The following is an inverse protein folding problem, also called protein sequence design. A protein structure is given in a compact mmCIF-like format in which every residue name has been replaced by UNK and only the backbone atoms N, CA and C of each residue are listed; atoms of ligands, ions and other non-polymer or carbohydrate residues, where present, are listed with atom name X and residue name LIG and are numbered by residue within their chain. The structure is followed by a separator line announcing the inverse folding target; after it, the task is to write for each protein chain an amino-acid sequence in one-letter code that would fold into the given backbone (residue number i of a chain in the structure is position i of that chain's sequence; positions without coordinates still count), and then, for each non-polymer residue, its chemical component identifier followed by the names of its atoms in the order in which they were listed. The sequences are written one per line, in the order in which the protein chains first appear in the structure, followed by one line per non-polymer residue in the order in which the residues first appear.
data_IF_519947477337
#
_entry.id   IF_519947477337
#
_cell.length_a   1.000
_cell.length_b   1.000
_cell.length_c   1.000
_cell.angle_alpha   90.00
_cell.angle_beta   90.00
_cell.angle_gamma   90.00
#
_symmetry.space_group_name_H-M   'P 1'
#
loop_
_entity.id
_entity.type
_entity.pdbx_description
1 polymer ?
#
# COMPACT_ATOMS: atom_id res chain seq x y z
N UNK A 1 -6.38 -0.76 -17.50
CA UNK A 1 -5.32 0.36 -17.33
C UNK A 1 -6.25 1.33 -16.41
N UNK A 2 -6.00 2.12 -15.36
CA UNK A 2 -6.78 2.91 -14.50
C UNK A 2 -6.83 4.34 -15.82
N UNK A 3 -8.39 4.59 -15.47
CA UNK A 3 -8.72 5.85 -15.96
C UNK A 3 -8.00 6.80 -15.48
N UNK A 4 -7.18 7.29 -16.95
CA UNK A 4 -6.17 8.77 -16.79
C UNK A 4 -6.65 9.60 -15.57
N UNK A 5 -8.62 10.28 -16.04
CA UNK A 5 -9.15 11.04 -15.48
C UNK A 5 -8.73 10.98 -13.66
N UNK A 6 -9.21 9.76 -13.52
CA UNK A 6 -9.30 9.06 -12.09
C UNK A 6 -8.21 9.45 -11.36
N UNK A 7 -6.73 9.18 -12.02
CA UNK A 7 -5.26 9.20 -11.65
C UNK A 7 -5.08 10.74 -11.53
N UNK A 8 -5.20 11.16 -12.10
CA UNK A 8 -5.24 12.65 -12.22
C UNK A 8 -5.73 13.16 -10.88
N UNK A 9 -7.21 13.16 -10.79
CA UNK A 9 -7.68 13.54 -9.45
C UNK A 9 -7.50 12.58 -7.85
N UNK A 10 -6.73 11.66 -8.29
CA UNK A 10 -6.08 11.20 -7.02
C UNK A 10 -4.94 12.15 -6.80
N UNK A 11 -3.84 11.58 -7.76
CA UNK A 11 -2.80 12.67 -7.84
C UNK A 11 -3.04 14.15 -7.08
N UNK A 12 -3.79 15.19 -7.51
CA UNK A 12 -4.40 16.18 -7.22
C UNK A 12 -4.55 16.49 -5.94
N UNK A 13 -5.30 15.05 -5.44
CA UNK A 13 -6.05 15.38 -3.63
C UNK A 13 -4.87 14.57 -2.71
N UNK A 14 -3.63 14.13 -3.54
CA UNK A 14 -2.44 13.83 -2.65
C UNK A 14 -1.82 14.94 -2.75
N UNK A 15 -1.99 15.88 -2.92
CA UNK A 15 -0.98 17.12 -2.83
C UNK A 15 -2.04 18.11 -2.02
N UNK A 16 -3.41 17.89 -2.85
CA UNK A 16 -4.61 19.15 -2.02
C UNK A 16 -5.82 18.44 -1.60
N UNK A 17 -5.27 18.05 -0.29
CA UNK A 17 -6.87 17.08 0.26
C UNK A 17 -8.06 18.39 0.62
N UNK A 18 -9.20 18.06 0.62
CA UNK A 18 -10.37 18.82 0.83
C UNK A 18 -10.45 19.97 2.07
N UNK A 19 -9.47 19.34 3.01
CA UNK A 19 -9.28 20.68 4.01
C UNK A 19 -8.84 21.94 3.76
N UNK A 20 -7.68 21.47 2.44
CA UNK A 20 -6.31 22.52 2.16
C UNK A 20 -7.89 23.65 1.07
N UNK A 21 -8.85 23.57 0.43
CA UNK A 21 -9.47 24.47 -0.30
C UNK A 21 -10.57 24.55 0.62
N UNK A 22 -10.85 24.41 1.98
CA UNK A 22 -11.52 24.92 2.86
C UNK A 22 -10.88 26.25 3.44
N UNK A 23 -9.40 25.53 3.94
CA UNK A 23 -8.71 26.64 4.42
C UNK A 23 -8.39 27.93 3.64
N UNK A 24 -8.30 28.02 2.21
CA UNK A 24 -7.90 28.69 1.35
C UNK A 24 -9.26 29.74 1.22
N UNK A 25 -10.31 29.18 1.36
CA UNK A 25 -11.83 30.16 1.24
C UNK A 25 -11.57 30.91 1.86
N UNK A 26 -11.73 30.04 3.29
CA UNK A 26 -11.75 30.86 4.38
C UNK A 26 -10.45 31.87 5.06
N UNK A 27 -9.34 31.83 4.54
CA UNK A 27 -8.16 33.01 4.06
C UNK A 27 -8.68 33.84 2.75
N UNK A 28 -9.40 33.20 2.28
CA UNK A 28 -9.56 34.30 0.85
C UNK A 28 -10.70 35.19 1.29
N UNK A 29 -11.35 34.65 2.55
CA UNK A 29 -12.59 36.13 3.26
C UNK A 29 -12.44 36.75 3.88
N UNK A 30 -11.18 36.00 5.10
CA UNK A 30 -10.45 36.94 5.36
C UNK A 30 -9.97 38.15 4.84
N UNK A 31 -8.80 37.80 3.73
CA UNK A 31 -8.27 39.03 2.90
C UNK A 31 -8.80 40.09 2.42
N UNK A 32 -9.88 39.89 2.08
CA UNK A 32 -11.28 40.61 1.32
C UNK A 32 -11.52 41.36 2.21
N UNK A 33 -12.11 40.98 3.77
CA UNK A 33 -12.44 42.01 4.55
C UNK A 33 -11.14 43.07 5.25
N UNK A 34 -9.67 43.11 4.52
CA UNK A 34 -8.95 43.97 5.12
C UNK A 34 -8.12 43.96 6.26
N UNK A 35 -7.82 45.33 6.42
CA UNK A 35 -7.15 45.33 8.09
C UNK A 35 -6.24 44.79 8.55
N UNK A 36 -7.07 44.26 10.02
CA UNK A 36 -6.55 43.21 10.91
C UNK A 36 -6.54 41.83 10.26
N UNK A 37 -7.59 41.41 9.79
CA UNK A 37 -7.94 40.22 9.56
C UNK A 37 -6.86 39.47 8.40
N UNK A 38 -6.39 40.28 7.34
CA UNK A 38 -5.03 40.30 6.45
C UNK A 38 -4.53 39.52 6.79
N UNK A 39 -3.56 39.73 8.31
CA UNK A 39 -2.54 39.42 9.06
C UNK A 39 -3.04 37.59 9.24
N UNK A 40 -4.41 37.35 9.78
CA UNK A 40 -4.56 35.96 9.97
C UNK A 40 -4.75 35.44 8.95
N UNK A 41 -5.39 36.08 7.30
CA UNK A 41 -5.49 35.63 6.06
C UNK A 41 -4.11 34.96 5.51
N UNK A 42 -3.13 35.92 5.60
CA UNK A 42 -1.67 35.49 4.83
C UNK A 42 -1.22 34.59 6.32
N UNK A 43 -1.01 34.29 7.63
CA UNK A 43 -1.05 32.85 8.57
C UNK A 43 -1.43 32.04 8.08
N UNK A 44 -2.90 31.85 7.60
CA UNK A 44 -3.87 30.65 7.36
C UNK A 44 -2.96 30.31 5.47
N UNK A 45 -2.96 31.15 4.68
CA UNK A 45 -2.11 30.93 3.77
C UNK A 45 -0.59 30.21 3.83
N UNK A 46 0.00 30.37 4.66
CA UNK A 46 1.14 30.39 5.19
C UNK A 46 1.32 28.45 5.61
N UNK A 47 0.51 28.45 6.15
CA UNK A 47 0.28 27.30 7.51
C UNK A 47 -0.25 26.21 5.87
N UNK A 48 -1.53 26.71 5.09
CA UNK A 48 -1.34 25.61 4.16
C UNK A 48 -0.36 25.89 3.02
N UNK A 49 0.38 26.12 2.71
CA UNK A 49 1.37 26.14 2.13
C UNK A 49 2.60 25.69 2.45
N UNK A 50 2.61 25.54 4.17
CA UNK A 50 3.91 24.84 4.64
C UNK A 50 3.51 23.20 4.87
N UNK A 51 1.95 22.97 4.95
CA UNK A 51 1.91 21.36 4.67
C UNK A 51 1.61 20.87 3.13
N UNK A 52 1.32 21.90 2.41
CA UNK A 52 2.04 21.68 1.15
C UNK A 52 3.45 21.36 0.48
N UNK A 53 4.22 21.84 1.15
CA UNK A 53 5.76 22.17 0.87
C UNK A 53 6.48 21.12 1.52
N UNK A 54 5.56 20.44 2.87
CA UNK A 54 6.55 19.21 3.97
C UNK A 54 6.11 17.61 2.48
N UNK A 55 4.78 17.82 1.87
CA UNK A 55 4.84 17.13 0.47
C UNK A 55 5.99 17.30 -0.35
N UNK A 56 6.02 18.40 -0.93
CA UNK A 56 7.15 18.55 -1.92
C UNK A 56 8.61 18.52 -1.73
N UNK A 57 8.61 18.46 -0.15
CA UNK A 57 10.03 18.12 0.69
C UNK A 57 10.06 16.75 0.78
N UNK A 58 9.52 15.92 1.03
CA UNK A 58 9.11 14.48 0.86
C UNK A 58 9.72 14.22 -0.07
N UNK A 59 9.08 14.70 -1.10
CA UNK A 59 9.77 13.95 -2.84
C UNK A 59 10.77 14.69 -3.31
N UNK A 60 11.43 16.15 -2.40
CA UNK A 60 13.04 15.94 -2.78
C UNK A 60 13.91 15.30 -2.09
N UNK A 61 13.72 15.07 -0.93
CA UNK A 61 14.19 13.82 0.25
C UNK A 61 14.42 12.61 -0.68
N UNK A 62 13.40 12.12 -1.14
CA UNK A 62 13.86 10.99 -1.91
C UNK A 62 14.57 11.05 -3.28
N UNK A 63 14.32 11.74 -3.91
CA UNK A 63 15.18 12.23 -5.07
C UNK A 63 16.68 12.96 -4.34
N UNK A 64 17.19 13.02 -3.31
CA UNK A 64 18.40 13.49 -2.93
C UNK A 64 18.72 11.84 -2.85
N UNK A 65 17.80 11.12 -2.27
CA UNK A 65 18.77 9.57 -2.26
C UNK A 65 18.74 8.98 -3.52
N UNK A 66 18.25 9.26 -4.34
CA UNK A 66 18.33 8.57 -5.76
C UNK A 66 19.85 9.26 -5.99
N UNK A 67 20.38 10.21 -6.23
CA UNK A 67 21.12 11.62 -6.48
C UNK A 67 22.09 10.96 -6.05
N UNK A 68 22.41 11.05 -4.53
CA UNK A 68 23.46 10.35 -3.43
C UNK A 68 23.73 9.28 -4.12
N UNK A 69 23.09 8.21 -3.84
CA UNK A 69 23.11 6.71 -4.24
C UNK A 69 23.80 6.77 -5.51
N UNK A 70 23.45 7.24 -6.78
CA UNK A 70 24.06 7.43 -7.94
C UNK A 70 25.52 7.94 -7.77
N UNK A 71 25.88 9.19 -7.25
CA UNK A 71 26.84 9.58 -7.20
C UNK A 71 27.93 9.08 -6.50
N UNK A 72 27.45 8.12 -5.22
CA UNK A 72 28.11 7.04 -4.56
C UNK A 72 28.46 5.86 -5.37
N UNK A 73 28.09 5.45 -6.83
CA UNK A 73 28.07 4.77 -7.67
C UNK A 73 27.03 3.31 -7.11
N UNK A 74 26.10 3.74 -6.77
CA UNK A 74 24.93 3.04 -6.40
C UNK A 74 24.01 2.89 -7.37
N UNK A 75 23.50 1.82 -7.49
CA UNK A 75 22.04 1.41 -8.63
C UNK A 75 20.53 2.09 -8.02
N UNK A 76 19.67 2.87 -8.04
CA UNK A 76 19.51 3.28 -7.90
C UNK A 76 17.86 2.57 -8.57
N UNK A 77 16.59 2.12 -7.85
CA UNK A 77 16.07 1.03 -8.56
C UNK A 77 14.77 1.32 -8.01
N UNK A 78 13.99 1.90 -6.84
CA UNK A 78 12.69 1.92 -6.57
C UNK A 78 12.86 3.81 -5.77
N UNK A 79 11.47 3.88 -5.64
CA UNK A 79 10.86 5.54 -5.03
C UNK A 79 9.46 4.74 -4.48
N UNK A 80 9.26 4.89 -3.43
CA UNK A 80 7.92 4.77 -3.29
C UNK A 80 7.68 6.24 -2.16
N UNK A 81 6.93 7.36 -2.56
CA UNK A 81 5.76 8.20 -2.73
C UNK A 81 4.81 7.99 -1.80
N UNK A 82 4.88 8.34 -0.46
CA UNK A 82 3.39 8.15 0.01
C UNK A 82 3.37 7.19 1.02
N UNK A 83 2.38 6.84 1.30
CA UNK A 83 1.54 5.63 2.35
C UNK A 83 -0.15 4.95 1.67
N UNK A 84 -0.33 3.79 1.69
CA UNK A 84 -1.63 3.20 1.46
C UNK A 84 -1.61 3.01 0.02
N UNK A 85 -2.64 2.74 -0.40
CA UNK A 85 -3.08 2.54 -1.85
C UNK A 85 -2.16 3.55 -3.08
N UNK A 86 -1.85 2.72 -3.71
CA UNK A 86 -1.00 3.30 -5.15
C UNK A 86 -1.98 3.44 -6.20
N UNK A 87 -1.69 5.02 -6.21
CA UNK A 87 -1.90 5.80 -7.65
C UNK A 87 -1.89 5.82 -8.71
N UNK A 88 -0.50 5.48 -8.80
CA UNK A 88 0.11 5.48 -10.42
C UNK A 88 1.43 4.45 -9.91
N UNK A 89 2.02 4.01 -10.53
CA UNK A 89 3.62 3.04 -10.80
C UNK A 89 4.19 3.42 -12.19
N UNK A 90 5.09 3.86 -12.06
CA UNK A 90 5.93 3.98 -13.51
C UNK A 90 7.58 3.70 -13.51
N UNK A 91 8.34 3.79 -14.57
CA UNK A 91 9.48 3.57 -14.48
C UNK A 91 9.99 5.09 -15.06
N UNK A 92 11.41 5.29 -14.48
CA UNK A 92 11.53 6.60 -14.90
C UNK A 92 13.66 6.34 -14.99
N UNK A 93 14.34 6.61 -15.46
CA UNK A 93 15.58 6.58 -15.79
C UNK A 93 16.22 5.05 -15.24
N UNK A 94 15.54 4.29 -15.27
CA UNK A 94 15.77 2.67 -14.72
C UNK A 94 14.95 2.63 -12.92
N UNK A 95 14.68 3.43 -12.39
CA UNK A 95 14.21 3.43 -11.08
C UNK A 95 12.22 3.26 -11.54
N UNK A 96 12.15 2.18 -10.80
CA UNK A 96 10.50 2.10 -10.45
C UNK A 96 10.04 3.58 -9.31
N UNK A 97 9.46 3.89 -9.65
CA UNK A 97 8.68 5.32 -8.70
C UNK A 97 6.95 4.97 -8.74
N UNK A 98 6.95 4.58 -7.61
CA UNK A 98 5.30 4.37 -7.12
C UNK A 98 4.83 5.52 -6.19
N UNK A 99 3.69 5.98 -6.36
CA UNK A 99 2.75 7.22 -5.57
C UNK A 99 1.76 6.70 -5.01
N UNK A 100 1.84 7.00 -4.17
CA UNK A 100 0.86 6.53 -3.31
C UNK A 100 0.09 7.51 -2.53
N UNK A 101 -1.34 7.21 -2.15
CA UNK A 101 -1.97 7.99 -2.00
C UNK A 101 -1.90 9.43 -0.64
N UNK A 102 -1.35 9.13 0.09
CA UNK A 102 -0.71 9.81 1.32
C UNK A 102 0.79 10.32 1.33
N UNK A 103 0.91 11.64 1.00
CA UNK A 103 2.54 12.04 0.62
C UNK A 103 3.34 12.30 2.11
N UNK A 104 2.72 11.53 3.00
CA UNK A 104 3.53 12.09 4.18
C UNK A 104 4.87 11.02 4.61
N UNK A 105 5.40 10.20 3.60
CA UNK A 105 6.52 9.45 4.10
C UNK A 105 7.04 9.32 2.56
N UNK A 106 8.37 9.01 2.12
CA UNK A 106 9.06 8.37 0.82
C UNK A 106 9.88 7.50 1.62
N UNK A 107 10.21 6.64 0.22
CA UNK A 107 11.51 5.80 0.53
C UNK A 107 12.15 5.19 -0.66
N UNK A 108 13.23 5.25 -0.47
CA UNK A 108 14.10 5.24 -1.99
C UNK A 108 15.19 3.90 -1.62
N UNK A 109 15.23 3.24 -2.55
CA UNK A 109 16.37 2.18 -2.58
C UNK A 109 17.71 2.32 -3.72
N UNK A 110 18.52 1.82 -3.33
CA UNK A 110 20.10 2.05 -4.39
C UNK A 110 20.45 0.79 -3.87
N UNK A 111 21.10 -0.23 -4.75
CA UNK A 111 21.73 -1.58 -4.63
C UNK A 111 23.58 -0.99 -4.43
N UNK A 112 24.45 -1.09 -3.65
CA UNK A 112 25.74 -0.96 -4.04
C UNK A 112 26.79 -2.74 -4.21
N UNK A 113 26.66 -2.68 -5.75
CA UNK A 113 27.76 -3.75 -6.45
C UNK A 113 29.19 -4.02 -5.58
N UNK A 114 29.78 -2.76 -5.92
CA UNK A 114 30.95 -2.46 -5.72
C UNK A 114 31.80 -2.63 -4.40
N UNK A 115 32.74 -3.17 -4.21
CA UNK A 115 33.19 -3.11 -2.32
C UNK A 115 33.98 -2.00 -1.72
N UNK A 116 34.53 -1.23 -2.50
CA UNK A 116 35.22 -0.27 -2.13
C UNK A 116 34.49 0.72 -0.99
N UNK A 117 35.25 1.03 0.09
CA UNK A 117 34.23 2.48 0.57
C UNK A 117 33.04 2.23 0.81
N UNK A 118 32.29 1.03 0.86
CA UNK A 118 30.88 0.06 0.97
C UNK A 118 30.01 1.08 1.96
N UNK A 119 30.58 1.38 3.44
CA UNK A 119 30.33 2.45 4.31
C UNK A 119 30.37 3.98 3.80
N UNK A 120 31.56 4.26 3.28
CA UNK A 120 31.02 5.53 2.72
C UNK A 120 30.34 5.94 1.64
N UNK A 121 29.99 4.93 0.95
CA UNK A 121 29.45 4.84 -0.04
C UNK A 121 27.70 4.99 0.36
N UNK A 122 27.36 3.62 1.60
CA UNK A 122 26.13 4.05 1.98
C UNK A 122 25.52 5.18 2.78
N UNK A 123 26.92 5.84 3.62
CA UNK A 123 26.87 6.97 4.15
C UNK A 123 26.06 8.42 3.40
N UNK A 124 27.43 8.29 2.10
CA UNK A 124 26.76 9.62 1.68
C UNK A 124 24.87 9.41 0.27
N UNK A 125 24.97 8.22 0.57
CA UNK A 125 23.67 7.77 0.20
C UNK A 125 22.43 7.80 1.22
N UNK A 126 22.41 7.53 2.77
CA UNK A 126 21.87 7.77 3.53
C UNK A 126 21.88 9.73 3.45
N UNK A 127 22.52 10.40 3.62
CA UNK A 127 22.66 11.68 3.82
C UNK A 127 22.31 12.24 2.61
N UNK A 128 21.96 11.48 1.45
CA UNK A 128 21.33 12.45 0.44
C UNK A 128 19.99 12.96 0.41
N UNK A 129 18.99 12.39 1.49
CA UNK A 129 18.11 13.35 1.44
C UNK A 129 17.96 14.13 2.35
N UNK A 130 18.69 14.23 3.49
CA UNK A 130 17.98 15.18 4.19
C UNK A 130 19.65 16.59 3.85
N UNK A 131 20.42 16.30 3.35
CA UNK A 131 21.33 17.22 2.81
C UNK A 131 20.94 17.85 1.59
N UNK A 132 20.08 17.04 0.84
CA UNK A 132 19.54 17.94 -0.45
C UNK A 132 18.24 18.73 0.54
N UNK A 133 17.29 18.88 1.34
CA UNK A 133 16.61 19.66 2.30
C UNK A 133 17.14 20.68 2.84
N UNK A 134 18.28 20.54 3.42
CA UNK A 134 19.23 21.47 3.57
C UNK A 134 19.63 22.51 2.49
N UNK A 135 20.02 21.81 1.02
CA UNK A 135 20.81 22.74 0.18
C UNK A 135 19.56 23.33 -0.40
N UNK A 136 18.42 22.97 -0.23
CA UNK A 136 17.11 23.74 -0.32
C UNK A 136 17.00 24.92 0.53
N UNK A 137 16.78 24.43 1.45
CA UNK A 137 16.75 25.40 3.07
C UNK A 137 18.13 26.74 2.21
N UNK A 138 19.13 26.21 2.11
CA UNK A 138 20.18 27.76 1.89
C UNK A 138 19.81 28.54 0.81
N UNK A 139 19.69 27.55 -0.48
CA UNK A 139 19.53 28.44 -1.59
C UNK A 139 18.22 29.47 -1.50
N UNK A 140 17.16 29.02 -0.97
CA UNK A 140 15.79 29.70 -0.97
C UNK A 140 16.72 30.77 0.29
N UNK A 141 16.76 30.67 1.39
CA UNK A 141 17.52 31.95 2.51
C UNK A 141 18.65 32.53 1.32
N UNK A 142 19.34 32.56 0.78
CA UNK A 142 19.84 33.02 -0.41
C UNK A 142 19.39 34.13 -1.15
N UNK A 143 18.44 33.26 -2.01
CA UNK A 143 17.61 34.04 -2.85
C UNK A 143 16.49 34.94 -2.47
N UNK A 144 15.91 34.99 -1.22
CA UNK A 144 14.87 35.46 -0.89
C UNK A 144 15.08 36.11 0.48
N UNK A 145 16.17 35.69 1.20
CA UNK A 145 16.26 35.62 2.66
C UNK A 145 15.84 35.14 4.10
N UNK A 146 15.48 35.49 4.84
CA UNK A 146 14.47 34.99 6.32
C UNK A 146 14.02 36.16 7.13
N UNK A 147 12.52 35.82 6.60
CA UNK A 147 11.58 37.07 7.19
C UNK A 147 10.90 36.27 8.63
N UNK A 148 10.80 36.15 9.56
CA UNK A 148 10.02 35.33 10.03
C UNK A 148 9.17 36.22 11.14
N UNK A 149 8.77 37.11 10.49
CA UNK A 149 7.47 38.13 10.82
C UNK A 149 6.54 37.47 9.51
N UNK A 150 6.69 37.27 8.87
CA UNK A 150 6.01 36.33 7.78
C UNK A 150 4.91 35.00 8.57
N UNK A 151 4.94 34.90 9.86
CA UNK A 151 4.86 33.72 10.58
C UNK A 151 3.55 34.46 11.33
N UNK A 152 3.77 35.26 11.64
CA UNK A 152 2.51 36.07 11.91
C UNK A 152 1.64 36.89 11.05
N UNK A 153 2.13 36.84 9.94
CA UNK A 153 1.38 37.42 8.67
C UNK A 153 1.64 38.89 8.33
N UNK A 154 2.67 39.15 9.31
CA UNK A 154 2.84 40.85 9.30
C UNK A 154 4.00 40.81 7.88
N UNK A 155 4.72 39.87 7.59
CA UNK A 155 5.17 40.50 6.26
C UNK A 155 4.77 39.93 4.78
N UNK A 156 3.60 40.14 5.33
CA UNK A 156 2.55 39.80 3.91
C UNK A 156 2.77 38.24 3.16
N UNK A 157 2.48 37.69 2.03
CA UNK A 157 2.01 36.59 1.85
C UNK A 157 3.84 36.49 1.01
N UNK A 158 4.63 35.46 1.88
CA UNK A 158 5.77 34.76 1.56
C UNK A 158 5.45 33.23 1.25
N UNK A 159 5.67 33.49 0.39
CA UNK A 159 5.57 31.75 0.04
C UNK A 159 7.04 30.70 0.32
N UNK A 160 7.79 31.69 -0.07
CA UNK A 160 9.53 30.95 0.01
C UNK A 160 9.84 30.77 1.03
N UNK A 161 9.08 31.55 2.70
CA UNK A 161 9.14 31.24 3.79
C UNK A 161 8.49 29.63 4.23
N UNK A 162 7.61 29.42 3.99
CA UNK A 162 6.57 28.79 3.91
C UNK A 162 7.92 27.29 3.44
N UNK A 163 8.28 27.07 2.16
CA UNK A 163 9.05 26.50 1.64
C UNK A 163 10.52 26.12 2.48
N UNK A 164 11.33 27.20 3.28
CA UNK A 164 12.14 26.81 3.72
C UNK A 164 11.83 26.32 5.46
N UNK A 165 10.82 26.56 5.79
CA UNK A 165 10.43 25.77 7.08
C UNK A 165 10.11 24.51 6.83
N UNK A 166 9.20 23.84 5.68
CA UNK A 166 8.76 22.51 5.30
C UNK A 166 10.28 21.95 5.44
N UNK A 167 11.41 22.21 4.45
CA UNK A 167 12.63 21.40 4.54
C UNK A 167 13.32 21.64 5.56
N UNK A 168 13.43 22.58 6.29
CA UNK A 168 14.11 22.96 7.51
C UNK A 168 13.17 21.69 9.08
N UNK A 169 11.73 21.88 8.83
CA UNK A 169 11.24 20.25 9.43
C UNK A 169 11.77 18.90 9.09
N UNK A 170 11.66 18.76 7.42
CA UNK A 170 12.05 17.35 7.14
C UNK A 170 13.62 17.31 7.39
N UNK A 171 14.33 18.09 7.34
CA UNK A 171 15.75 17.86 7.58
C UNK A 171 16.02 17.33 9.38
N UNK A 172 15.15 18.29 9.95
CA UNK A 172 15.42 17.67 11.94
C UNK A 172 14.75 16.29 11.87
N UNK A 173 13.62 16.43 11.59
CA UNK A 173 13.10 15.14 11.62
C UNK A 173 13.73 13.62 11.18
N UNK A 174 14.40 13.99 9.74
CA UNK A 174 15.17 12.62 9.52
C UNK A 174 16.34 12.62 10.15
N UNK A 175 17.03 13.11 10.62
CA UNK A 175 17.97 12.96 11.58
C UNK A 175 17.87 12.71 13.07
N UNK A 176 16.44 12.69 13.62
CA UNK A 176 16.60 12.06 14.46
C UNK A 176 16.06 10.84 14.44
N UNK A 177 16.70 9.31 15.29
CA UNK A 177 17.09 7.95 15.14
C UNK A 177 15.81 7.31 15.94
N UNK A 178 14.87 7.57 14.81
CA UNK A 178 13.40 6.65 15.51
C UNK A 178 13.57 5.33 13.85
N UNK A 179 12.69 4.17 14.67
CA UNK A 179 11.92 3.32 13.64
C UNK A 179 10.33 3.71 13.33
N UNK A 180 10.37 3.48 11.92
CA UNK A 180 8.96 3.51 11.57
C UNK A 180 8.50 2.35 10.94
N UNK A 181 7.42 2.27 10.80
CA UNK A 181 6.62 0.81 10.27
C UNK A 181 6.09 1.07 9.01
N UNK A 182 6.53 0.08 7.73
CA UNK A 182 6.20 0.54 6.54
C UNK A 182 5.15 -0.79 5.87
N UNK A 183 4.95 -1.25 6.16
CA UNK A 183 3.66 -2.72 5.38
C UNK A 183 3.62 -3.77 6.62
N UNK A 184 4.11 -3.56 7.80
CA UNK A 184 4.66 -4.50 8.92
C UNK A 184 6.06 -4.43 9.19
N UNK A 185 6.71 -3.97 8.19
CA UNK A 185 8.09 -3.62 8.31
C UNK A 185 8.81 -2.67 9.17
N UNK A 186 9.62 -3.21 10.43
CA UNK A 186 9.90 -2.09 11.12
C UNK A 186 11.36 -1.21 10.04
N UNK A 187 11.32 -0.13 9.51
CA UNK A 187 12.72 0.44 9.11
C UNK A 187 13.66 1.60 10.14
N UNK A 188 14.43 1.21 9.80
CA UNK A 188 14.95 2.59 10.30
C UNK A 188 14.89 3.58 9.95
N UNK A 189 14.97 5.00 10.30
CA UNK A 189 15.07 6.18 9.30
C UNK A 189 16.25 6.40 9.40
N UNK A 190 16.81 7.38 8.77
CA UNK A 190 18.30 7.56 7.93
C UNK A 190 19.27 8.14 9.22
N UNK A 191 18.45 8.85 10.03
CA UNK A 191 19.60 9.06 11.35
C UNK A 191 19.73 7.93 11.71
N UNK A 192 18.67 6.86 12.26
CA UNK A 192 19.26 6.11 13.01
C UNK A 192 20.23 4.99 11.72
N UNK A 193 20.17 4.66 11.01
CA UNK A 193 21.05 3.86 10.26
C UNK A 193 22.29 4.67 9.72
N UNK A 194 22.57 5.51 9.75
CA UNK A 194 24.05 6.53 9.84
C UNK A 194 24.48 6.16 11.10
N UNK A 195 23.73 6.32 12.32
CA UNK A 195 24.43 6.19 13.96
C UNK A 195 24.62 4.64 14.00
N UNK A 196 24.26 3.74 13.26
CA UNK A 196 24.73 2.53 13.41
C UNK A 196 25.26 1.69 12.37
N UNK A 197 25.54 2.89 11.29
CA UNK A 197 26.49 2.27 10.00
C UNK A 197 27.57 1.58 10.36
N UNK A 198 28.86 2.65 11.58
CA UNK A 198 29.97 2.14 11.98
C UNK A 198 29.98 0.90 12.24
N UNK A 199 28.75 0.11 13.28
CA UNK A 199 29.12 -1.07 14.15
C UNK A 199 27.93 -2.26 12.75
N UNK A 200 27.69 -1.82 11.43
CA UNK A 200 27.18 -2.73 10.53
C UNK A 200 28.13 -3.55 9.44
N UNK A 201 28.27 -5.06 9.92
CA UNK A 201 29.68 -5.47 8.89
C UNK A 201 28.45 -5.10 7.61
N UNK A 202 30.27 -4.87 6.37
CA UNK A 202 29.72 -4.42 5.27
C UNK A 202 29.19 -5.47 4.88
N UNK A 203 29.25 -7.00 4.74
CA UNK A 203 28.85 -8.05 4.13
C UNK A 203 26.82 -7.56 4.39
N UNK A 204 26.68 -7.46 5.73
CA UNK A 204 24.93 -7.02 6.06
C UNK A 204 24.62 -5.83 4.75
N UNK A 205 25.32 -4.71 4.38
CA UNK A 205 25.07 -4.19 4.02
C UNK A 205 25.44 -4.57 2.41
N UNK A 206 25.82 -5.34 1.64
CA UNK A 206 25.77 -5.73 0.36
C UNK A 206 24.52 -6.70 0.39
N UNK A 207 23.77 -7.38 1.07
CA UNK A 207 22.54 -8.01 1.22
C UNK A 207 21.32 -7.44 1.07
N UNK A 208 21.23 -5.89 0.91
CA UNK A 208 20.19 -5.39 0.73
C UNK A 208 19.97 -5.61 -0.60
N UNK A 209 20.09 -6.55 -1.38
CA UNK A 209 19.88 -7.12 -2.78
C UNK A 209 18.37 -7.81 -2.49
N UNK A 210 17.87 -8.43 -1.57
CA UNK A 210 16.86 -9.58 -1.11
C UNK A 210 16.16 -8.06 -0.91
N UNK A 211 16.30 -7.00 -0.30
CA UNK A 211 15.16 -6.20 -0.31
C UNK A 211 14.49 -5.76 -1.35
N UNK A 212 15.42 -5.17 -2.29
CA UNK A 212 15.11 -5.35 -3.77
C UNK A 212 14.09 -6.31 -4.25
N UNK A 213 15.06 -7.82 -4.50
CA UNK A 213 14.58 -8.82 -5.19
C UNK A 213 13.30 -8.90 -4.81
N UNK A 214 12.73 -8.93 -3.52
CA UNK A 214 11.48 -9.15 -2.86
C UNK A 214 10.35 -8.20 -3.06
N UNK A 215 10.88 -6.94 -3.77
CA UNK A 215 10.06 -5.74 -3.96
C UNK A 215 9.93 -6.32 -5.28
N UNK A 216 10.93 -6.39 -6.29
CA UNK A 216 11.15 -6.69 -7.52
C UNK A 216 9.19 -8.18 -7.23
N UNK A 217 9.73 -8.90 -6.63
CA UNK A 217 8.62 -10.42 -6.70
C UNK A 217 7.45 -9.82 -6.40
N UNK A 218 7.31 -9.12 -5.36
CA UNK A 218 6.18 -8.25 -4.63
C UNK A 218 5.44 -7.28 -6.40
N UNK A 219 5.90 -7.04 -6.69
CA UNK A 219 5.70 -6.16 -8.03
C UNK A 219 5.10 -6.85 -8.83
N UNK A 220 5.80 -8.08 -9.58
CA UNK A 220 5.22 -8.89 -10.11
C UNK A 220 3.75 -9.29 -9.46
N UNK A 221 4.16 -9.89 -8.74
CA UNK A 221 2.86 -10.63 -7.61
C UNK A 221 1.86 -9.98 -7.95
N UNK A 222 2.09 -8.49 -7.45
CA UNK A 222 0.51 -6.90 -8.06
C UNK A 222 0.13 -7.16 -9.33
N UNK A 223 1.51 -6.93 -9.98
CA UNK A 223 1.09 -7.12 -11.56
C UNK A 223 0.43 -8.62 -12.27
N UNK A 224 0.15 -10.00 -11.21
CA UNK A 224 -0.71 -10.43 -11.50
C UNK A 224 0.66 -11.62 -12.76
N UNK A 225 1.71 -11.08 -12.73
CA UNK A 225 2.74 -12.28 -13.01
C UNK A 225 3.36 -13.12 -12.47
N UNK A 226 2.77 -14.17 -11.89
CA UNK A 226 2.77 -15.20 -10.68
C UNK A 226 4.49 -16.09 -10.92
N UNK A 227 4.66 -16.62 -12.45
CA UNK A 227 5.39 -16.92 -12.80
C UNK A 227 6.91 -16.16 -12.41
N UNK A 228 6.90 -15.33 -12.64
CA UNK A 228 7.92 -14.19 -12.39
C UNK A 228 8.40 -14.13 -10.66
N UNK A 229 7.15 -13.59 -10.31
CA UNK A 229 7.46 -13.55 -9.12
C UNK A 229 7.61 -14.85 -8.52
N UNK A 230 7.52 -16.02 -9.00
CA UNK A 230 7.34 -17.28 -7.76
C UNK A 230 9.23 -17.61 -8.39
N UNK A 231 9.49 -17.16 -9.42
CA UNK A 231 11.03 -17.23 -9.60
C UNK A 231 11.96 -16.70 -8.85
N UNK A 232 11.63 -15.24 -8.51
CA UNK A 232 12.50 -14.34 -7.76
C UNK A 232 12.07 -14.86 -5.94
N UNK A 233 11.05 -15.48 -5.79
CA UNK A 233 10.78 -15.94 -4.25
C UNK A 233 11.25 -16.95 -4.16
N UNK A 234 11.59 -17.93 -4.69
CA UNK A 234 12.15 -18.90 -4.57
C UNK A 234 13.94 -19.07 -4.42
N UNK A 235 13.81 -18.28 -5.45
CA UNK A 235 15.90 -17.44 -4.87
C UNK A 235 15.88 -17.20 -3.33
N UNK A 236 14.33 -15.81 -2.93
CA UNK A 236 14.75 -15.56 -1.84
C UNK A 236 14.63 -16.89 -0.67
N UNK A 237 13.93 -17.73 -0.40
CA UNK A 237 13.89 -18.96 -0.26
C UNK A 237 15.47 -19.23 0.85
N UNK A 238 16.44 -19.03 0.13
CA UNK A 238 17.57 -19.42 0.33
C UNK A 238 18.77 -18.12 1.32
N UNK A 239 17.71 -17.20 1.24
CA UNK A 239 18.15 -16.29 2.18
C UNK A 239 18.19 -16.64 3.89
N UNK A 240 19.66 -16.20 4.00
CA UNK A 240 20.08 -15.83 5.69
C UNK A 240 19.48 -15.52 6.67
N UNK A 241 18.36 -14.44 6.27
CA UNK A 241 17.45 -13.68 6.82
C UNK A 241 16.79 -14.33 6.80
N UNK A 242 15.91 -15.03 7.88
CA UNK A 242 14.33 -15.77 8.31
C UNK A 242 13.50 -14.68 7.75
N UNK A 243 13.15 -13.88 8.07
CA UNK A 243 12.28 -12.82 7.65
C UNK A 243 11.99 -12.87 6.33
N UNK A 244 12.88 -12.42 5.66
CA UNK A 244 13.05 -12.73 3.99
C UNK A 244 12.48 -14.13 3.52
N UNK A 245 12.95 -15.40 3.94
CA UNK A 245 12.73 -16.59 3.54
C UNK A 245 11.51 -16.84 4.08
N UNK A 246 10.92 -16.47 5.28
CA UNK A 246 9.48 -16.55 5.55
C UNK A 246 8.41 -15.85 4.63
N UNK A 247 8.51 -14.57 4.39
CA UNK A 247 7.57 -14.10 3.55
C UNK A 247 7.80 -14.23 2.32
N UNK A 248 8.70 -14.53 1.27
CA UNK A 248 9.12 -15.38 0.52
C UNK A 248 8.36 -16.66 0.73
N UNK A 249 8.42 -17.60 1.56
CA UNK A 249 7.10 -18.79 1.48
C UNK A 249 5.84 -18.39 1.29
N UNK A 250 5.56 -17.73 2.49
CA UNK A 250 4.43 -17.20 2.49
C UNK A 250 3.85 -16.76 1.08
N UNK A 251 4.43 -15.79 0.28
CA UNK A 251 3.83 -15.17 -0.76
C UNK A 251 3.79 -16.61 -1.95
N UNK A 252 5.03 -17.40 -1.97
CA UNK A 252 4.80 -18.70 -2.62
C UNK A 252 3.50 -19.57 -2.18
N UNK A 253 2.87 -19.99 -1.11
CA UNK A 253 1.86 -20.49 -1.29
C UNK A 253 0.28 -19.46 -1.07
N UNK A 254 0.59 -18.07 -1.17
CA UNK A 254 -0.30 -17.19 -2.00
C UNK A 254 -0.41 -17.39 -3.45
N UNK A 255 1.07 -17.24 -4.17
CA UNK A 255 0.77 -17.70 -5.72
C UNK A 255 0.28 -19.00 -5.70
N UNK A 256 0.61 -20.22 -5.02
CA UNK A 256 -0.02 -21.99 -5.04
C UNK A 256 -1.71 -21.55 -5.25
N UNK A 257 -2.08 -20.38 -4.33
CA UNK A 257 -3.68 -20.65 -3.64
C UNK A 257 -4.28 -19.50 -4.86
N UNK A 258 -3.20 -18.25 -5.85
CA UNK A 258 -3.87 -18.20 -6.73
C UNK A 258 -3.86 -18.79 -7.99
N UNK A 259 -2.99 -19.69 -8.42
CA UNK A 259 -3.04 -20.78 -9.34
C UNK A 259 -4.08 -21.79 -9.01
N UNK A 260 -4.88 -21.73 -8.58
CA UNK A 260 -5.72 -22.42 -7.91
C UNK A 260 -5.78 -24.39 -7.32
N UNK A 261 -4.54 -24.25 -6.97
CA UNK A 261 -4.02 -25.32 -6.11
C UNK A 261 -3.96 -25.31 -4.09
N UNK A 262 -5.70 -25.11 -3.79
CA UNK A 262 -5.72 -24.93 -2.51
C UNK A 262 -5.19 -26.00 -1.87
N UNK A 263 -5.24 -27.32 -2.10
CA UNK A 263 -4.57 -28.18 -1.06
C UNK A 263 -2.89 -28.23 -1.07
N UNK A 264 -2.00 -27.73 -2.28
CA UNK A 264 -0.99 -27.42 -1.90
C UNK A 264 -0.85 -25.88 -0.92
N UNK A 265 -1.61 -24.75 -1.64
CA UNK A 265 -1.38 -23.86 -0.80
C UNK A 265 -1.14 -23.99 0.45
N UNK A 266 -2.45 -24.73 1.36
CA UNK A 266 -2.85 -24.87 2.92
C UNK A 266 -1.36 -25.99 3.19
N UNK A 267 -0.73 -26.80 2.62
CA UNK A 267 0.28 -27.80 2.94
C UNK A 267 1.34 -27.18 3.00
N UNK A 268 1.66 -25.56 2.43
CA UNK A 268 2.42 -24.59 2.25
C UNK A 268 2.55 -23.78 3.33
N UNK A 269 1.22 -23.04 3.51
CA UNK A 269 0.95 -22.73 4.90
C UNK A 269 0.80 -23.25 6.16
N UNK A 270 0.54 -24.55 6.38
CA UNK A 270 0.99 -25.29 7.76
C UNK A 270 2.82 -25.38 8.07
N UNK A 271 3.37 -25.76 6.82
CA UNK A 271 4.92 -25.73 6.82
C UNK A 271 5.60 -24.32 7.71
N UNK A 272 4.86 -22.95 7.61
CA UNK A 272 5.34 -22.08 8.18
C UNK A 272 4.80 -21.58 9.52
N UNK A 273 4.21 -22.53 10.12
CA UNK A 273 3.32 -22.49 11.44
C UNK A 273 4.34 -23.22 12.99
N UNK A 274 5.60 -23.33 12.11
CA UNK A 274 6.25 -23.69 13.05
C UNK A 274 6.92 -22.94 14.32
N UNK A 275 6.80 -23.34 16.07
CA UNK A 275 6.58 -22.21 16.91
C UNK A 275 7.84 -21.21 16.85
N UNK A 276 9.01 -21.38 16.05
CA UNK A 276 10.10 -20.84 16.11
C UNK A 276 10.10 -19.68 14.82
N UNK A 277 8.98 -19.31 14.73
CA UNK A 277 8.41 -18.48 13.66
C UNK A 277 8.21 -17.75 14.19
N UNK A 278 7.20 -17.68 15.11
CA UNK A 278 5.60 -17.02 16.10
C UNK A 278 5.66 -15.66 15.82
N UNK A 279 6.65 -14.80 16.19
CA UNK A 279 6.78 -13.27 16.07
C UNK A 279 6.88 -12.79 14.85
N UNK A 280 7.05 -13.33 13.46
CA UNK A 280 6.95 -12.78 12.43
C UNK A 280 5.77 -13.16 12.18
N UNK A 281 4.45 -14.26 12.10
CA UNK A 281 3.46 -14.38 11.97
C UNK A 281 2.40 -13.98 12.65
N UNK A 282 2.76 -13.68 13.89
CA UNK A 282 1.89 -12.63 14.78
C UNK A 282 1.24 -11.13 14.08
N UNK A 283 2.40 -10.55 12.87
CA UNK A 283 1.69 -9.29 12.19
C UNK A 283 0.85 -10.34 11.37
N UNK A 284 1.17 -11.26 10.55
CA UNK A 284 0.39 -12.26 9.58
C UNK A 284 -0.50 -12.50 9.77
N UNK A 285 -0.74 -12.64 10.83
CA UNK A 285 -1.77 -13.48 11.80
C UNK A 285 -3.19 -13.92 10.78
N UNK A 286 -3.42 -12.28 10.48
CA UNK A 286 -4.95 -11.90 9.95
C UNK A 286 -5.00 -12.36 8.75
N UNK A 287 -3.69 -12.15 7.67
CA UNK A 287 -4.05 -12.64 6.55
C UNK A 287 -4.01 -13.98 6.47
N UNK A 288 -2.94 -14.86 6.97
CA UNK A 288 -2.44 -16.08 7.30
C UNK A 288 -3.79 -16.80 7.31
N UNK A 289 -4.33 -16.37 8.48
CA UNK A 289 -5.91 -16.95 8.43
C UNK A 289 -6.90 -16.98 7.71
N UNK A 290 -6.66 -15.81 7.04
CA UNK A 290 -7.79 -15.35 5.74
C UNK A 290 -7.44 -16.51 4.66
N UNK A 291 -6.25 -16.42 4.27
CA UNK A 291 -5.79 -17.33 3.36
C UNK A 291 -6.00 -19.11 3.09
N UNK A 292 -5.97 -19.15 4.63
CA UNK A 292 -6.45 -20.93 5.32
C UNK A 292 -7.67 -21.16 5.21
N UNK A 293 -8.61 -19.65 5.07
CA UNK A 293 -9.63 -19.99 4.99
C UNK A 293 -10.24 -20.05 3.64
N UNK A 294 -9.76 -19.31 2.74
CA UNK A 294 -9.60 -19.50 1.22
C UNK A 294 -9.48 -21.12 0.34
N UNK A 295 -8.19 -21.59 1.36
CA UNK A 295 -7.83 -22.92 1.12
C UNK A 295 -9.35 -23.97 1.44
N UNK A 296 -9.66 -23.71 2.76
CA UNK A 296 -10.72 -24.70 2.97
C UNK A 296 -12.26 -24.74 2.28
N UNK A 297 -12.54 -23.68 1.86
CA UNK A 297 -13.40 -23.35 0.68
C UNK A 297 -13.22 -23.78 -0.49
N UNK A 298 -12.45 -24.13 -1.20
CA UNK A 298 -12.06 -24.25 -2.28
C UNK A 298 -11.35 -25.85 -2.49
N UNK A 299 -10.68 -26.74 -1.47
CA UNK A 299 -10.30 -27.84 -1.69
C UNK A 299 -11.83 -28.86 -1.71
N UNK A 300 -10.95 -29.85 -2.58
CA UNK A 300 -12.59 -31.06 -2.75
C UNK A 300 -13.07 -31.44 -1.56
N UNK A 301 -12.49 -31.66 -0.15
CA UNK A 301 -13.05 -31.85 1.06
C UNK A 301 -13.59 -30.84 1.93
N UNK A 302 -14.35 -29.94 1.29
CA UNK A 302 -14.80 -28.39 1.72
C UNK A 302 -15.33 -28.28 3.25
N UNK A 303 -14.63 -28.00 4.34
CA UNK A 303 -14.54 -27.66 5.64
C UNK A 303 -15.35 -26.54 5.89
N UNK A 304 -16.67 -26.54 6.07
CA UNK A 304 -17.21 -25.13 6.21
C UNK A 304 -17.13 -24.79 7.79
N UNK A 305 -16.81 -25.16 8.59
CA UNK A 305 -16.83 -24.87 9.82
C UNK A 305 -15.37 -24.74 10.34
N UNK A 306 -14.31 -25.42 9.88
CA UNK A 306 -12.79 -24.81 9.81
C UNK A 306 -12.56 -23.45 9.16
N UNK A 307 -13.26 -23.34 8.04
CA UNK A 307 -13.25 -22.33 7.13
C UNK A 307 -13.96 -20.87 8.17
N UNK A 308 -14.96 -21.21 8.90
CA UNK A 308 -15.46 -20.16 9.67
C UNK A 308 -14.64 -20.04 10.90
N UNK A 309 -13.79 -20.78 11.59
CA UNK A 309 -12.87 -20.46 12.82
C UNK A 309 -12.19 -19.95 12.00
N UNK A 310 -11.11 -20.26 11.53
CA UNK A 310 -9.97 -19.10 10.62
C UNK A 310 -10.53 -18.09 10.42
N UNK A 311 -11.87 -18.04 9.21
CA UNK A 311 -12.20 -16.58 9.05
C UNK A 311 -12.55 -15.67 10.45
N UNK A 312 -13.10 -16.04 11.22
CA UNK A 312 -13.27 -15.48 12.65
C UNK A 312 -12.00 -14.89 13.34
N UNK A 313 -10.94 -15.93 13.32
CA UNK A 313 -9.60 -15.93 14.11
C UNK A 313 -9.10 -14.49 13.20
N UNK A 314 -9.25 -14.56 11.67
CA UNK A 314 -8.87 -13.37 11.04
C UNK A 314 -9.43 -11.66 11.08
N UNK A 315 -10.66 -12.04 11.47
CA UNK A 315 -11.66 -10.87 11.59
C UNK A 315 -11.58 -10.35 12.63
N UNK A 316 -11.26 -11.13 14.19
CA UNK A 316 -10.83 -10.38 15.55
C UNK A 316 -9.73 -9.93 15.57
N UNK A 317 -8.58 -9.95 14.75
CA UNK A 317 -7.10 -9.60 14.70
C UNK A 317 -7.02 -8.14 13.94
N UNK A 318 -7.94 -8.60 12.96
CA UNK A 318 -8.10 -7.50 11.89
C UNK A 318 -9.24 -7.07 11.03
N UNK A 319 -10.31 -6.11 12.08
CA UNK A 319 -11.75 -6.27 11.86
C UNK A 319 -11.96 -4.95 10.73
N UNK A 320 -11.18 -3.95 10.36
CA UNK A 320 -11.18 -2.79 10.17
C UNK A 320 -10.71 -2.76 8.37
N UNK A 321 -9.80 -4.26 7.69
CA UNK A 321 -9.16 -4.57 6.87
C UNK A 321 -10.12 -4.99 5.77
N UNK A 322 -10.64 -4.41 5.00
CA UNK A 322 -11.36 -4.66 3.85
C UNK A 322 -11.58 -6.94 3.45
N UNK A 323 -10.09 -6.86 2.88
CA UNK A 323 -9.74 -8.14 2.51
C UNK A 323 -10.43 -9.19 3.90
N UNK A 324 -10.20 -8.64 4.88
CA UNK A 324 -10.62 -9.60 6.36
C UNK A 324 -12.36 -9.76 6.22
N UNK A 325 -12.43 -8.58 5.90
CA UNK A 325 -14.19 -8.28 6.25
C UNK A 325 -14.36 -8.92 4.77
N UNK A 326 -14.46 -9.53 3.64
CA UNK A 326 -14.71 -9.68 3.03
C UNK A 326 -14.62 -11.20 2.73
N UNK A 327 -13.37 -12.04 3.54
CA UNK A 327 -13.14 -13.53 3.28
C UNK A 327 -14.18 -13.88 4.58
N UNK A 328 -14.92 -13.54 5.99
CA UNK A 328 -15.97 -13.38 6.62
C UNK A 328 -16.95 -13.31 5.46
N UNK A 329 -17.52 -12.41 5.04
CA UNK A 329 -18.71 -12.06 4.49
C UNK A 329 -18.76 -13.24 3.54
N UNK A 330 -18.04 -13.80 2.66
CA UNK A 330 -17.71 -14.76 2.05
C UNK A 330 -18.30 -16.21 2.89
N UNK A 331 -18.00 -16.42 3.97
CA UNK A 331 -17.67 -18.01 4.40
C UNK A 331 -19.08 -17.76 5.29
N UNK A 332 -19.91 -16.40 5.60
CA UNK A 332 -21.10 -16.15 5.90
C UNK A 332 -22.26 -16.59 4.98
N UNK A 333 -22.24 -16.36 3.04
CA UNK A 333 -22.98 -16.58 2.49
C UNK A 333 -22.78 -17.98 2.23
N UNK A 334 -21.87 -18.79 2.31
CA UNK A 334 -21.44 -20.14 1.92
C UNK A 334 -22.22 -21.02 3.08
N UNK A 335 -22.06 -20.62 4.06
CA UNK A 335 -22.65 -21.29 5.10
C UNK A 335 -24.21 -21.49 5.19
N UNK A 336 -24.97 -20.36 4.79
CA UNK A 336 -26.19 -20.33 4.22
C UNK A 336 -26.79 -19.00 5.13
N UNK A 337 -25.95 -18.18 5.96
CA UNK A 337 -25.61 -16.78 6.63
C UNK A 337 -26.23 -16.06 5.88
N UNK A 338 -27.17 -15.63 5.04
CA UNK A 338 -26.39 -14.63 4.16
C UNK A 338 -27.16 -13.14 4.48
N UNK A 339 -27.54 -12.76 5.11
CA UNK A 339 -28.37 -11.71 5.69
C UNK A 339 -27.20 -11.19 6.32
N UNK A 340 -26.02 -11.60 7.05
CA UNK A 340 -25.14 -11.13 7.65
C UNK A 340 -23.95 -11.38 6.69
N UNK A 341 -23.97 -12.21 5.89
CA UNK A 341 -22.89 -12.25 5.13
C UNK A 341 -22.74 -10.82 3.55
N UNK A 342 -24.09 -10.51 3.21
CA UNK A 342 -24.58 -9.12 2.32
C UNK A 342 -24.58 -8.01 3.57
N UNK A 343 -24.42 -8.32 4.47
CA UNK A 343 -24.82 -7.03 5.50
C UNK A 343 -22.56 -6.14 5.65
N UNK A 344 -22.37 -7.39 5.69
CA UNK A 344 -20.78 -7.48 5.63
C UNK A 344 -20.15 -6.87 4.26
N UNK A 345 -20.26 -7.44 2.94
CA UNK A 345 -19.97 -7.62 1.30
C UNK A 345 -20.27 -6.34 0.93
N UNK A 346 -21.81 -6.28 0.83
CA UNK A 346 -22.04 -5.06 0.11
C UNK A 346 -21.57 -3.79 0.14
N UNK A 347 -20.95 -3.13 1.34
CA UNK A 347 -19.98 -1.93 1.80
C UNK A 347 -18.88 -1.69 0.89
N UNK A 348 -18.20 -3.20 0.81
CA UNK A 348 -17.21 -3.47 -0.09
C UNK A 348 -17.13 -3.56 -1.79
N UNK A 349 -17.97 -3.23 -2.00
CA UNK A 349 -18.76 -2.97 -3.57
C UNK A 349 -18.68 -1.64 -4.14
N UNK A 350 -17.70 -1.38 -4.37
CA UNK A 350 -17.20 -0.33 -5.57
C UNK A 350 -17.48 -0.49 -6.63
N UNK A 351 -18.46 -0.14 -7.11
CA UNK A 351 -19.11 0.02 -8.75
C UNK A 351 -18.35 1.05 -9.82
N UNK A 352 -17.36 1.89 -8.95
CA UNK A 352 -16.58 2.70 -9.81
C UNK A 352 -15.15 2.16 -9.32
N UNK A 353 -14.69 1.55 -9.03
CA UNK A 353 -13.03 0.78 -8.78
C UNK A 353 -12.88 -0.47 -9.13
N UNK A 354 -13.24 -1.49 -10.00
CA UNK A 354 -13.27 -2.67 -9.77
C UNK A 354 -11.41 -3.57 -9.23
N UNK A 355 -11.55 -3.83 -8.79
CA UNK A 355 -10.26 -4.33 -7.84
C UNK A 355 -11.00 -5.78 -7.34
N UNK A 356 -9.36 -6.58 -7.10
CA UNK A 356 -10.23 -7.59 -6.74
C UNK A 356 -11.35 -8.47 -5.77
N UNK A 357 -11.25 -7.50 -4.52
CA UNK A 357 -12.29 -7.84 -3.21
C UNK A 357 -13.41 -7.20 -3.77
N UNK A 358 -13.53 -5.67 -4.68
CA UNK A 358 -14.74 -5.46 -4.71
C UNK A 358 -15.58 -6.51 -6.08
N UNK A 359 -15.10 -7.21 -6.77
CA UNK A 359 -15.44 -7.67 -8.35
C UNK A 359 -15.54 -9.25 -6.95
N UNK A 360 -14.97 -9.77 -6.37
CA UNK A 360 -15.63 -11.32 -5.60
C UNK A 360 -16.44 -11.13 -4.67
N UNK A 361 -16.44 -9.77 -3.89
CA UNK A 361 -17.49 -9.61 -3.05
C UNK A 361 -18.86 -9.08 -3.78
N UNK A 362 -18.80 -8.05 -5.19
CA UNK A 362 -19.43 -8.90 -6.14
C UNK A 362 -20.16 -9.59 -6.21
N UNK A 363 -19.37 -10.81 -6.44
CA UNK A 363 -19.99 -11.93 -6.79
C UNK A 363 -20.81 -12.86 -5.98
N UNK A 364 -19.95 -13.18 -4.70
CA UNK A 364 -20.82 -13.19 -3.84
C UNK A 364 -22.35 -12.67 -2.93
N UNK A 365 -22.22 -11.67 -3.32
CA UNK A 365 -23.74 -10.57 -3.02
C UNK A 365 -24.51 -10.84 -3.81
N UNK A 366 -24.18 -11.50 -5.42
CA UNK A 366 -24.76 -11.78 -6.19
C UNK A 366 -25.73 -13.11 -6.03
N UNK A 367 -24.54 -13.98 -5.65
CA UNK A 367 -24.82 -15.34 -5.18
C UNK A 367 -25.78 -15.74 -3.81
N UNK A 368 -25.43 -14.90 -2.49
CA UNK A 368 -26.52 -14.75 -1.59
C UNK A 368 -27.83 -14.23 -1.59
N UNK A 369 -27.73 -12.53 -2.85
CA UNK A 369 -29.28 -12.02 -2.79
C UNK A 369 -30.01 -13.53 -4.14
N UNK A 370 -29.92 -14.33 -4.82
CA UNK A 370 -29.87 -15.51 -5.66
C UNK A 370 -30.61 -15.93 -4.62
N UNK A 371 -29.71 -16.47 -3.69
CA UNK A 371 -30.09 -17.67 -2.56
C UNK A 371 -31.70 -16.59 -2.02
N UNK A 372 -31.72 -15.45 -2.05
CA UNK A 372 -33.08 -14.76 -1.13
C UNK A 372 -34.14 -14.54 -2.22
N UNK A 373 -34.10 -14.96 -3.16
CA UNK A 373 -35.26 -15.30 -4.51
C UNK A 373 -35.31 -13.14 -5.09
N UNK A 374 -34.32 -11.91 -4.16
CA UNK A 374 -33.40 -11.16 -5.39
C UNK A 374 -32.93 -10.85 -6.27
N UNK A 375 -33.23 -11.58 -7.44
CA UNK A 375 -32.76 -11.83 -8.46
C UNK A 375 -32.79 -10.05 -9.07
N UNK A 376 -33.71 -9.28 -9.07
CA UNK A 376 -33.65 -7.70 -9.71
C UNK A 376 -32.69 -6.71 -9.39
N UNK A 377 -32.54 -7.63 -7.97
CA UNK A 377 -31.42 -6.82 -6.94
C UNK A 377 -29.73 -7.53 -7.30
N UNK A 378 -30.05 -8.95 -7.68
CA UNK A 378 -28.77 -9.18 -7.88
C UNK A 378 -28.24 -9.00 -9.24
N UNK A 379 -29.09 -8.48 -9.94
CA UNK A 379 -28.47 -8.33 -11.54
C UNK A 379 -27.25 -7.22 -12.12
N UNK A 380 -27.88 -6.02 -11.14
CA UNK A 380 -26.77 -5.14 -10.91
C UNK A 380 -25.00 -6.22 -10.74
N UNK A 381 -25.12 -6.49 -9.59
CA UNK A 381 -23.54 -6.95 -9.14
C UNK A 381 -23.41 -8.16 -10.41
N UNK A 382 -24.04 -9.20 -10.79
CA UNK A 382 -24.05 -9.47 -12.54
C UNK A 382 -22.94 -9.12 -13.38
N UNK A 383 -24.03 -7.90 -13.88
CA UNK A 383 -23.39 -7.77 -14.72
C UNK A 383 -22.08 -6.77 -14.36
N UNK A 384 -21.89 -6.41 -13.45
CA UNK A 384 -20.56 -5.62 -12.59
C UNK A 384 -19.85 -6.85 -12.92
N UNK A 385 -20.02 -7.89 -12.46
CA UNK A 385 -18.62 -9.02 -11.87
C UNK A 385 -18.87 -9.55 -13.76
N UNK A 386 -19.18 -9.34 -14.53
CA UNK A 386 -19.12 -9.82 -16.35
C UNK A 386 -18.46 -9.21 -16.73
N UNK A 387 -18.81 -7.58 -16.84
CA UNK A 387 -17.84 -6.45 -17.04
C UNK A 387 -16.56 -6.74 -16.57
N UNK A 388 -15.81 -7.08 -15.59
CA UNK A 388 -14.75 -6.80 -14.90
C UNK A 388 -13.83 -8.07 -14.80
N UNK A 389 -14.69 -9.43 -14.89
CA UNK A 389 -13.85 -10.57 -14.63
C UNK A 389 -12.87 -11.16 -15.39
N UNK A 390 -12.29 -10.65 -16.25
CA UNK A 390 -11.06 -10.71 -17.22
C UNK A 390 -9.89 -9.84 -16.77
N UNK A 391 -10.29 -8.95 -16.11
CA UNK A 391 -9.10 -8.37 -15.09
C UNK A 391 -9.09 -8.87 -13.84
N UNK A 392 -9.10 -10.20 -13.29
CA UNK A 392 -9.46 -10.58 -12.02
C UNK A 392 -7.79 -11.71 -12.22
N UNK A 393 -7.56 -12.28 -11.00
CA UNK A 393 -6.65 -13.20 -10.88
C UNK A 393 -7.55 -14.88 -10.96
N UNK A 394 -6.69 -15.68 -11.77
CA UNK A 394 -7.29 -16.82 -11.84
C UNK A 394 -8.20 -17.56 -10.67
N UNK A 395 -7.97 -17.34 -9.86
CA UNK A 395 -8.48 -17.64 -8.69
C UNK A 395 -10.14 -17.33 -8.57
N UNK A 396 -10.27 -15.66 -8.70
CA UNK A 396 -11.55 -15.43 -8.96
C UNK A 396 -12.45 -15.92 -9.96
N UNK A 397 -11.60 -16.19 -11.10
CA UNK A 397 -11.76 -16.83 -12.05
C UNK A 397 -13.14 -18.06 -11.93
N UNK A 398 -12.06 -18.79 -11.74
CA UNK A 398 -12.62 -19.94 -11.34
C UNK A 398 -13.76 -20.04 -10.02
N UNK A 399 -13.26 -19.39 -9.03
CA UNK A 399 -14.63 -19.05 -8.32
C UNK A 399 -15.93 -18.71 -8.86
N UNK A 400 -15.65 -18.08 -9.67
CA UNK A 400 -17.12 -17.62 -10.86
C UNK A 400 -17.69 -18.23 -11.72
N UNK A 401 -16.92 -18.90 -12.40
CA UNK A 401 -16.98 -20.54 -13.13
C UNK A 401 -17.94 -21.48 -12.05
N UNK A 402 -18.02 -21.71 -11.04
CA UNK A 402 -18.13 -22.42 -10.41
C UNK A 402 -19.23 -21.87 -9.83
N UNK A 403 -19.55 -20.64 -9.68
CA UNK A 403 -20.70 -19.63 -8.87
C UNK A 403 -21.78 -19.85 -10.23
N UNK A 404 -21.39 -19.69 -11.47
CA UNK A 404 -22.30 -19.39 -12.08
C UNK A 404 -23.10 -20.72 -12.44
N UNK A 405 -22.84 -21.88 -12.06
CA UNK A 405 -23.43 -23.38 -12.43
C UNK A 405 -24.65 -23.43 -11.46
N UNK A 406 -24.00 -23.03 -9.82
CA UNK A 406 -24.55 -22.55 -9.05
C UNK A 406 -26.04 -21.45 -9.23
N UNK A 407 -25.90 -20.66 -9.85
CA UNK A 407 -26.89 -19.70 -9.78
C UNK A 407 -27.41 -19.73 -11.08
N UNK A 408 -27.58 -20.92 -12.10
CA UNK A 408 -28.17 -21.21 -12.78
C UNK A 408 -29.14 -22.49 -12.26
N UNK A 409 -28.68 -23.66 -11.31
CA UNK A 409 -29.40 -24.53 -10.76
C UNK A 409 -30.73 -23.57 -9.66
N UNK A 410 -30.22 -23.16 -8.95
CA UNK A 410 -31.33 -21.95 -8.65
C UNK A 410 -32.27 -20.90 -9.17
N UNK A 411 -31.65 -20.53 -10.15
CA UNK A 411 -32.61 -20.43 -11.21
C UNK A 411 -34.02 -21.00 -12.09
N UNK A 412 -33.22 -22.08 -12.22
CA UNK A 412 -33.71 -23.49 -12.83
C UNK A 412 -35.06 -23.64 -11.56
N UNK A 413 -34.47 -24.21 -10.47
CA UNK A 413 -35.85 -24.63 -9.43
C UNK A 413 -36.13 -23.65 -9.06
N UNK A 414 -36.03 -22.21 -8.98
CA UNK A 414 -37.49 -21.51 -8.62
C UNK A 414 -38.21 -21.18 -9.92
N UNK A 415 -37.53 -21.18 -11.28
CA UNK A 415 -38.89 -21.08 -12.53
C UNK A 415 -39.66 -22.54 -11.71
N UNK A 416 -39.43 -23.73 -11.81
CA UNK A 416 -40.06 -24.79 -11.48
C UNK A 416 -41.13 -24.28 -10.51
N UNK A 417 -40.23 -23.69 -8.91
CA UNK A 417 -41.80 -23.74 -8.22
C UNK A 417 -42.66 -22.61 -9.07
N UNK A 418 -42.54 -21.88 -9.97
CA UNK A 418 -43.09 -20.76 -10.02
C UNK A 418 -42.87 -19.30 -9.97
N UNK A 419 -41.88 -19.16 -8.98
CA UNK A 419 -41.45 -18.11 -8.35
C UNK A 419 -40.53 -17.24 -9.40
#
# INVERSE_FOLDING_TARGET
MKNKKQVYFQLFYAFFPPYYLIGMTIATLFLINGGKSQSFAYMLFHIILLFFFIKVSVILHECGHLIFGKIAGGKPQYTILGVGHEIVRFKWSGVKITVNHKLNMGLAFATFTKKPFLKLRYLLYLSGGFLTNLMMVALMLLLFGFHPESIRGKGGFDPAFSFILANSLSFVITIIPYHTKYRGIKLKSDGLSIIQLPFIDSENITVDTNDIEILDAYDYFQDKNYEKASELYKKLLNSKQDMVRLQAAFNLACIELNNVQPEQAFASFQALKNPEDTKYLDNYNSVWNSNVTWCYLLMENRDLEKAEEHAKMAFEAAPSVPQIQHTKGVVLIEKGDWEEGLKILKPLVDFEFANDVTITSAMYVCYGLYQQNKFKSARRYYDFVVKHISETTPLDRYIWDHMIDRLKAIAEEKRALGE
#
